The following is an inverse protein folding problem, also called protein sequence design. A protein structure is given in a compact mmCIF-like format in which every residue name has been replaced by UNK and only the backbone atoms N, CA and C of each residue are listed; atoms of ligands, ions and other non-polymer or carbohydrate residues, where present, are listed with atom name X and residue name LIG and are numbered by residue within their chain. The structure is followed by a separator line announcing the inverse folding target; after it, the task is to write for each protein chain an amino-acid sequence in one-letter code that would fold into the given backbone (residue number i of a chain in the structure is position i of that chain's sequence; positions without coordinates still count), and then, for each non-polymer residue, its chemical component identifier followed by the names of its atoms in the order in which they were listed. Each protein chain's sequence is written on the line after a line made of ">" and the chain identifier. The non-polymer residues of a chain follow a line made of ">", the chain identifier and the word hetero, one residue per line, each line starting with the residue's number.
data_IF_528789440817
#
_entry.id   IF_528789440817
#
_cell.length_a   1.000
_cell.length_b   1.000
_cell.length_c   1.000
_cell.angle_alpha   90.00
_cell.angle_beta   90.00
_cell.angle_gamma   90.00
#
_symmetry.space_group_name_H-M   'P 1'
#
loop_
_entity.id
_entity.type
_entity.pdbx_description
1 polymer ?
#
# COMPACT_ATOMS: atom_id res chain seq x y z
N UNK A 1 13.26 -77.68 -18.06
CA UNK A 1 14.10 -77.04 -16.85
C UNK A 1 13.58 -75.79 -16.69
N UNK A 2 12.73 -74.83 -16.68
CA UNK A 2 12.22 -73.67 -16.85
C UNK A 2 10.95 -72.67 -16.07
N UNK A 3 10.02 -73.44 -15.46
CA UNK A 3 9.14 -73.61 -14.61
C UNK A 3 9.25 -72.91 -12.98
N UNK A 4 10.52 -72.98 -13.07
CA UNK A 4 10.86 -72.12 -11.32
C UNK A 4 11.36 -70.63 -11.33
N UNK A 5 11.73 -70.21 -12.08
CA UNK A 5 12.21 -69.32 -12.65
C UNK A 5 11.21 -67.62 -12.06
N UNK A 6 10.26 -68.10 -13.34
CA UNK A 6 8.90 -67.45 -12.78
C UNK A 6 8.25 -66.45 -11.97
N UNK A 7 8.15 -67.69 -10.89
CA UNK A 7 7.45 -67.91 -9.31
C UNK A 7 8.64 -66.15 -8.95
N UNK A 8 9.06 -66.32 -8.59
CA UNK A 8 9.94 -65.13 -8.01
C UNK A 8 10.08 -63.76 -8.68
N UNK A 9 9.87 -63.75 -10.09
CA UNK A 9 9.83 -62.33 -10.50
C UNK A 9 8.25 -62.03 -10.49
N UNK A 10 7.12 -63.15 -10.60
CA UNK A 10 6.08 -62.54 -10.43
C UNK A 10 6.03 -62.02 -9.10
N UNK A 11 6.72 -62.68 -8.15
CA UNK A 11 6.51 -62.01 -6.76
C UNK A 11 6.95 -60.54 -6.35
N UNK A 12 8.22 -60.26 -7.19
CA UNK A 12 8.81 -59.55 -6.82
C UNK A 12 7.48 -57.89 -7.72
N UNK A 13 7.16 -58.30 -8.82
CA UNK A 13 6.41 -57.51 -9.52
C UNK A 13 5.47 -57.10 -9.01
N UNK A 14 4.78 -57.83 -8.03
CA UNK A 14 3.54 -57.72 -7.22
C UNK A 14 3.77 -56.67 -6.05
N UNK A 15 5.10 -57.11 -5.50
CA UNK A 15 5.41 -55.95 -4.39
C UNK A 15 5.95 -54.76 -4.98
N UNK A 16 6.27 -54.30 -6.00
CA UNK A 16 6.10 -53.16 -6.54
C UNK A 16 5.08 -52.38 -6.92
N UNK A 17 4.06 -53.16 -7.21
CA UNK A 17 2.25 -52.40 -7.19
C UNK A 17 2.12 -51.98 -6.41
N UNK A 18 2.43 -52.83 -4.87
CA UNK A 18 2.25 -51.99 -3.59
C UNK A 18 2.96 -51.00 -2.83
N UNK A 19 3.66 -50.38 -4.19
CA UNK A 19 4.25 -49.32 -3.34
C UNK A 19 3.56 -48.23 -3.55
N UNK A 20 2.65 -47.79 -2.67
CA UNK A 20 0.95 -47.40 -2.76
C UNK A 20 1.46 -46.20 -2.65
N UNK A 21 1.65 -44.98 -3.60
CA UNK A 21 2.22 -43.56 -3.74
C UNK A 21 0.61 -42.94 -3.04
N UNK A 22 1.02 -43.50 -1.40
CA UNK A 22 0.97 -42.13 -0.13
C UNK A 22 1.18 -40.81 -0.78
N UNK A 23 0.39 -40.46 -2.14
CA UNK A 23 0.69 -38.86 -2.39
C UNK A 23 1.21 -37.74 -0.99
N UNK A 24 2.33 -37.79 -0.76
CA UNK A 24 3.03 -36.52 -0.04
C UNK A 24 2.31 -35.51 -0.24
N UNK A 25 1.84 -34.72 1.17
CA UNK A 25 1.92 -33.57 0.92
C UNK A 25 2.67 -33.04 0.37
N UNK A 26 2.97 -31.94 -0.98
CA UNK A 26 4.34 -31.85 -1.44
C UNK A 26 4.65 -30.16 -1.24
N UNK A 27 5.53 -29.68 -2.03
CA UNK A 27 5.60 -28.41 -2.26
C UNK A 27 4.31 -27.96 -2.69
N UNK A 28 4.05 -26.40 -2.17
CA UNK A 28 2.83 -25.89 -2.39
C UNK A 28 3.42 -24.45 -3.28
N UNK A 29 2.59 -23.90 -4.28
CA UNK A 29 2.80 -22.94 -5.18
C UNK A 29 2.88 -21.29 -4.32
N UNK A 30 3.86 -20.40 -4.71
CA UNK A 30 3.59 -19.04 -4.29
C UNK A 30 2.34 -18.44 -4.46
N UNK A 31 1.82 -19.21 -5.87
CA UNK A 31 0.19 -18.73 -6.42
C UNK A 31 -0.69 -18.84 -5.59
N UNK A 32 -0.69 -19.95 -4.83
CA UNK A 32 -2.07 -20.19 -3.54
C UNK A 32 -2.12 -19.06 -2.53
N UNK A 33 -1.01 -18.26 -2.44
CA UNK A 33 -1.13 -17.18 -1.12
C UNK A 33 -1.05 -15.98 -1.81
N UNK A 34 -1.87 -15.07 -1.14
CA UNK A 34 -1.67 -13.41 -1.20
C UNK A 34 -1.53 -12.88 0.21
N UNK A 35 -0.69 -11.62 0.14
CA UNK A 35 -0.57 -11.02 1.75
C UNK A 35 -1.06 -9.64 0.99
N UNK A 36 -1.30 -8.92 2.07
CA UNK A 36 -1.86 -7.68 2.16
C UNK A 36 -1.14 -7.22 3.58
N UNK A 37 -0.60 -6.09 3.31
CA UNK A 37 0.06 -4.95 2.18
C UNK A 37 0.60 -6.17 1.37
N UNK A 38 0.80 -6.04 -0.38
CA UNK A 38 2.05 -6.60 -0.67
C UNK A 38 3.39 -6.60 -0.84
N UNK A 39 3.67 -5.59 -0.30
CA UNK A 39 5.11 -5.68 0.10
C UNK A 39 4.82 -5.01 1.83
N UNK A 40 5.36 -5.50 2.75
CA UNK A 40 4.90 -5.63 4.30
C UNK A 40 5.41 -4.02 4.30
N UNK A 41 4.70 -3.21 5.28
CA UNK A 41 5.21 -1.70 6.09
C UNK A 41 5.25 -2.29 6.82
N UNK A 42 6.38 -1.46 7.91
CA UNK A 42 5.86 -0.89 9.66
C UNK A 42 5.26 0.36 9.76
N UNK A 43 4.10 0.13 10.55
CA UNK A 43 2.98 0.85 10.82
C UNK A 43 2.94 1.19 12.96
N UNK A 44 3.91 2.06 13.36
CA UNK A 44 4.05 2.33 14.72
C UNK A 44 4.34 0.83 15.60
N UNK A 45 5.87 0.70 15.05
CA UNK A 45 6.68 -0.33 15.52
C UNK A 45 6.25 -1.45 15.18
N UNK A 46 5.23 -2.04 14.43
CA UNK A 46 4.75 -3.44 14.39
C UNK A 46 4.83 -3.32 12.39
N UNK A 47 4.63 -4.44 11.96
CA UNK A 47 4.54 -5.33 10.94
C UNK A 47 3.50 -6.17 10.57
N UNK A 48 2.28 -5.25 10.33
CA UNK A 48 0.64 -6.39 10.40
C UNK A 48 0.82 -6.92 8.89
N UNK A 49 0.49 -8.03 8.90
CA UNK A 49 0.17 -8.62 7.16
C UNK A 49 -1.18 -9.38 7.66
N UNK A 50 -1.87 -9.67 6.89
CA UNK A 50 -3.12 -10.44 6.36
C UNK A 50 -2.71 -11.21 5.43
N UNK A 51 -2.98 -12.65 5.33
CA UNK A 51 -2.52 -13.86 4.82
C UNK A 51 -3.76 -14.26 3.95
N UNK A 52 -3.50 -14.61 2.89
CA UNK A 52 -5.22 -15.07 1.81
C UNK A 52 -4.22 -16.59 1.33
N UNK A 53 -4.50 -17.57 1.87
CA UNK A 53 -3.92 -18.99 1.61
C UNK A 53 -5.03 -19.92 1.32
N UNK A 54 -5.05 -20.46 -0.02
CA UNK A 54 -5.67 -21.56 -0.48
C UNK A 54 -4.92 -23.02 -0.47
N UNK A 55 -4.93 -24.37 0.32
CA UNK A 55 -4.95 -25.57 -0.39
C UNK A 55 -5.82 -25.93 -1.21
N UNK A 56 -5.35 -26.79 -2.72
CA UNK A 56 -4.90 -27.37 -4.10
C UNK A 56 -6.42 -28.12 -4.05
N UNK A 57 -7.53 -28.53 -4.45
CA UNK A 57 -7.79 -29.79 -4.66
C UNK A 57 -6.81 -31.21 -4.97
N UNK A 58 -7.20 -32.37 -3.43
CA UNK A 58 -6.47 -33.39 -3.71
C UNK A 58 -5.49 -33.29 -2.81
N UNK A 59 -4.59 -31.85 -2.49
CA UNK A 59 -3.52 -31.54 -1.64
C UNK A 59 -3.76 -32.56 -0.22
N UNK A 60 -4.66 -31.92 0.56
CA UNK A 60 -4.85 -32.31 2.07
C UNK A 60 -5.07 -33.66 2.21
N UNK A 61 -4.63 -33.76 3.42
CA UNK A 61 -4.20 -35.36 3.16
C UNK A 61 -5.73 -35.41 4.27
N UNK A 62 -6.70 -36.55 4.50
CA UNK A 62 -8.05 -36.30 5.20
C UNK A 62 -7.12 -36.42 6.49
N UNK A 63 -6.18 -36.71 7.28
CA UNK A 63 -6.35 -37.54 8.05
C UNK A 63 -5.02 -36.71 9.04
N UNK A 64 -4.25 -35.52 8.31
CA UNK A 64 -3.79 -34.96 8.67
C UNK A 64 -3.79 -33.81 9.06
N UNK A 65 -3.32 -33.18 10.30
CA UNK A 65 -3.30 -31.91 10.95
C UNK A 65 -2.15 -31.04 10.57
N UNK A 66 -2.38 -30.06 9.67
CA UNK A 66 -1.34 -28.78 9.12
C UNK A 66 -1.25 -27.74 10.11
N UNK A 67 -0.61 -27.10 10.77
CA UNK A 67 0.04 -26.06 11.21
C UNK A 67 0.93 -25.09 10.25
N UNK A 68 0.10 -23.92 10.19
CA UNK A 68 0.89 -22.79 9.19
C UNK A 68 1.44 -22.04 9.96
N UNK A 69 2.96 -21.33 10.22
CA UNK A 69 3.22 -20.34 10.66
C UNK A 69 3.92 -19.49 9.63
N UNK A 70 3.49 -18.15 9.88
CA UNK A 70 4.04 -17.34 8.50
C UNK A 70 5.59 -16.71 10.25
N UNK A 71 6.47 -16.90 9.18
CA UNK A 71 7.54 -16.06 9.57
C UNK A 71 8.52 -15.49 8.80
N UNK A 72 8.74 -14.35 9.28
CA UNK A 72 9.42 -12.98 9.13
C UNK A 72 11.23 -13.65 8.97
N UNK A 73 12.02 -13.45 8.07
CA UNK A 73 13.35 -13.74 7.88
C UNK A 73 13.87 -12.77 7.47
N UNK A 74 15.08 -12.41 8.31
CA UNK A 74 16.51 -11.83 7.96
C UNK A 74 17.53 -12.00 8.00
N UNK A 75 19.37 -10.89 7.54
CA UNK A 75 19.89 -11.30 7.64
C UNK A 75 20.17 -11.08 8.99
N UNK A 76 20.69 -12.29 9.91
CA UNK A 76 20.90 -12.78 11.15
C UNK A 76 19.85 -12.95 12.16
N UNK A 77 18.17 -13.07 11.59
CA UNK A 77 17.48 -13.35 12.46
C UNK A 77 15.89 -13.66 11.92
N UNK A 78 14.78 -14.26 12.63
CA UNK A 78 13.45 -14.46 12.19
C UNK A 78 12.73 -13.95 12.93
N UNK A 79 11.68 -14.02 12.92
CA UNK A 79 10.72 -13.48 14.01
C UNK A 79 8.80 -14.60 13.47
N UNK A 80 8.36 -15.36 14.18
CA UNK A 80 7.49 -15.99 14.33
C UNK A 80 6.37 -15.44 14.06
N UNK A 81 5.07 -15.24 13.33
CA UNK A 81 3.62 -14.72 13.99
C UNK A 81 3.22 -16.20 14.18
N UNK A 82 1.98 -15.47 14.78
CA UNK A 82 0.88 -16.84 15.30
C UNK A 82 0.34 -17.45 14.33
N UNK A 83 0.76 -19.10 14.31
CA UNK A 83 0.22 -20.30 13.92
C UNK A 83 -1.44 -20.65 13.86
N UNK A 84 -1.76 -20.89 12.46
CA UNK A 84 -2.94 -21.35 12.37
C UNK A 84 -2.82 -22.92 12.26
N UNK A 85 -3.72 -23.53 12.81
CA UNK A 85 -4.20 -25.12 12.71
C UNK A 85 -5.06 -25.74 11.51
N UNK A 86 -5.14 -26.22 10.71
CA UNK A 86 -6.01 -26.70 10.19
C UNK A 86 -6.05 -28.69 9.87
N UNK A 87 -7.10 -28.98 10.05
CA UNK A 87 -7.45 -30.20 10.39
C UNK A 87 -7.92 -30.55 8.40
N UNK A 88 -7.70 -32.25 8.29
CA UNK A 88 -8.56 -33.22 6.89
C UNK A 88 -9.70 -33.70 7.88
N UNK A 89 -10.76 -33.82 6.93
CA UNK A 89 -11.84 -34.32 6.94
C UNK A 89 -12.24 -35.68 7.89
N UNK A 90 -11.18 -36.27 8.24
CA UNK A 90 -10.91 -37.45 9.11
C UNK A 90 -10.18 -37.03 10.66
N UNK A 91 -10.00 -36.19 10.79
CA UNK A 91 -9.84 -35.38 12.05
C UNK A 91 -10.52 -35.15 13.10
N UNK A 92 -10.64 -35.86 14.14
CA UNK A 92 -11.84 -35.31 15.18
C UNK A 92 -11.59 -33.96 15.70
N UNK A 93 -11.57 -33.16 15.82
CA UNK A 93 -10.62 -31.61 16.26
C UNK A 93 -12.03 -30.37 15.91
N UNK A 94 -11.32 -28.93 16.57
CA UNK A 94 -12.28 -27.56 16.12
C UNK A 94 -11.36 -26.96 15.58
N UNK A 95 -10.37 -27.34 14.75
CA UNK A 95 -9.46 -27.02 13.66
C UNK A 95 -10.47 -26.50 12.34
N UNK A 96 -10.00 -25.61 11.43
CA UNK A 96 -10.65 -25.25 10.18
C UNK A 96 -10.68 -26.63 9.00
N UNK A 97 -11.94 -27.49 8.74
CA UNK A 97 -11.42 -28.28 8.01
C UNK A 97 -11.01 -27.67 6.69
N UNK A 98 -10.36 -28.70 6.19
CA UNK A 98 -10.15 -28.43 4.80
C UNK A 98 -10.28 -29.62 3.96
N UNK A 99 -11.49 -29.66 2.66
CA UNK A 99 -11.30 -30.95 2.38
C UNK A 99 -10.50 -31.47 1.25
N UNK A 100 -10.27 -32.89 1.04
CA UNK A 100 -9.26 -32.92 -0.01
C UNK A 100 -9.80 -33.42 -1.09
N UNK A 101 -11.36 -33.18 -1.43
CA UNK A 101 -11.76 -33.04 -2.92
C UNK A 101 -11.54 -31.83 -3.52
N UNK A 102 -12.71 -30.81 -2.49
CA UNK A 102 -12.30 -29.54 -3.27
C UNK A 102 -11.17 -28.44 -2.57
N UNK A 103 -10.27 -29.07 -1.79
CA UNK A 103 -9.12 -27.80 -0.82
C UNK A 103 -9.93 -26.97 0.19
N UNK A 104 -9.82 -25.92 0.38
CA UNK A 104 -9.75 -24.99 1.20
C UNK A 104 -9.30 -23.88 1.15
N UNK A 105 -9.84 -22.57 1.34
CA UNK A 105 -9.54 -21.29 1.93
C UNK A 105 -9.62 -20.80 3.15
N UNK A 106 -8.06 -19.91 3.39
CA UNK A 106 -8.69 -19.40 4.96
C UNK A 106 -7.79 -18.16 4.68
N UNK A 107 -8.08 -17.24 5.57
CA UNK A 107 -7.13 -16.16 6.01
C UNK A 107 -6.81 -16.45 7.12
N UNK A 108 -5.56 -15.62 7.06
CA UNK A 108 -4.61 -15.48 8.57
C UNK A 108 -4.10 -14.12 9.09
N UNK A 109 -4.13 -13.16 10.22
CA UNK A 109 -3.83 -11.87 10.58
C UNK A 109 -2.86 -12.44 11.43
N UNK A 110 -1.51 -11.54 10.80
CA UNK A 110 0.27 -11.77 12.02
C UNK A 110 0.64 -10.75 12.11
N UNK A 111 0.93 -10.53 13.49
CA UNK A 111 1.91 -9.06 13.30
C UNK A 111 3.18 -9.07 13.80
N UNK A 112 4.15 -8.51 13.36
CA UNK A 112 5.47 -8.95 14.10
C UNK A 112 6.35 -7.54 14.53
N UNK A 113 6.86 -7.41 15.62
CA UNK A 113 7.38 -6.91 15.82
C UNK A 113 8.64 -6.34 15.54
N UNK A 114 8.96 -4.66 14.62
CA UNK A 114 9.35 -4.20 14.05
C UNK A 114 11.16 -4.16 14.43
N UNK A 115 11.85 -4.72 13.70
CA UNK A 115 13.59 -4.07 13.80
C UNK A 115 13.78 -3.71 12.97
N UNK A 116 14.85 -2.39 13.03
CA UNK A 116 15.78 -1.79 11.66
C UNK A 116 16.02 -3.23 10.46
N UNK A 117 16.75 -3.96 11.01
CA UNK A 117 17.47 -4.86 10.43
C UNK A 117 16.04 -5.96 9.49
N UNK A 118 14.64 -5.94 9.96
CA UNK A 118 13.99 -6.36 9.00
C UNK A 118 13.55 -5.72 7.74
N UNK A 119 14.39 -4.13 7.37
CA UNK A 119 14.14 -3.50 6.18
C UNK A 119 14.74 -4.28 4.96
N UNK A 120 15.23 -5.01 5.12
CA UNK A 120 15.40 -6.19 4.29
C UNK A 120 15.15 -7.66 4.56
N UNK A 121 13.94 -8.34 4.60
CA UNK A 121 13.70 -9.02 4.89
C UNK A 121 12.75 -10.07 3.48
N UNK A 122 12.14 -11.34 3.92
CA UNK A 122 11.37 -11.96 3.52
C UNK A 122 10.10 -12.72 4.26
N UNK A 123 9.07 -12.90 3.60
CA UNK A 123 7.82 -13.52 4.26
C UNK A 123 8.11 -14.80 4.20
N UNK A 124 7.83 -15.88 5.05
CA UNK A 124 7.68 -17.32 4.26
C UNK A 124 6.20 -18.00 5.43
N UNK A 125 5.74 -18.57 4.65
CA UNK A 125 4.83 -19.66 5.38
C UNK A 125 5.94 -21.12 5.81
N UNK A 126 5.74 -21.58 6.56
CA UNK A 126 6.23 -22.49 7.09
C UNK A 126 5.25 -23.86 7.35
N UNK A 127 5.37 -25.05 7.13
CA UNK A 127 4.12 -25.76 7.28
C UNK A 127 4.45 -27.22 8.00
N UNK A 128 3.84 -27.28 9.12
CA UNK A 128 4.31 -28.67 9.92
C UNK A 128 3.07 -29.82 9.34
N UNK A 129 3.16 -30.90 9.12
CA UNK A 129 1.74 -31.71 9.20
C UNK A 129 2.11 -32.81 9.75
N UNK A 130 1.05 -32.68 10.35
CA UNK A 130 1.13 -34.03 10.93
C UNK A 130 0.16 -35.58 11.01
N UNK A 131 0.37 -36.69 10.46
CA UNK A 131 -0.16 -37.38 9.68
C UNK A 131 -0.59 -38.80 10.58
N UNK A 132 -1.31 -38.68 11.62
CA UNK A 132 -1.22 -39.46 12.57
C UNK A 132 -0.62 -39.95 13.70
N UNK A 133 0.71 -40.68 14.03
CA UNK A 133 2.39 -40.48 14.86
C UNK A 133 3.30 -39.89 14.09
N UNK A 134 3.09 -39.57 12.35
CA UNK A 134 4.00 -39.15 11.66
C UNK A 134 4.30 -37.77 11.36
N UNK A 135 4.95 -37.06 11.59
CA UNK A 135 5.56 -35.41 11.47
C UNK A 135 5.74 -35.68 9.59
N UNK A 136 5.37 -34.81 8.76
CA UNK A 136 5.65 -34.60 7.52
C UNK A 136 6.47 -32.84 7.73
N UNK A 137 7.52 -32.65 7.43
CA UNK A 137 7.71 -31.37 6.88
C UNK A 137 7.37 -30.71 5.19
N UNK A 138 6.76 -29.66 5.09
CA UNK A 138 6.39 -29.12 3.78
C UNK A 138 7.61 -28.33 3.38
N UNK A 139 8.03 -28.12 2.17
CA UNK A 139 8.88 -26.43 2.00
C UNK A 139 8.68 -25.31 2.59
N UNK A 140 8.72 -24.35 2.50
CA UNK A 140 7.86 -22.99 3.25
C UNK A 140 8.17 -22.50 1.96
N UNK A 141 7.36 -21.69 1.87
CA UNK A 141 6.82 -21.09 0.64
C UNK A 141 7.01 -19.40 1.01
N UNK A 142 8.20 -18.68 -0.07
CA UNK A 142 8.24 -17.37 0.32
C UNK A 142 6.73 -17.04 -0.23
N UNK A 143 6.22 -15.92 0.27
CA UNK A 143 4.67 -14.98 -0.16
C UNK A 143 4.80 -13.97 -0.28
N UNK A 144 5.73 -12.85 0.33
CA UNK A 144 6.26 -11.66 0.31
C UNK A 144 7.55 -10.93 0.65
N UNK A 145 7.97 -9.84 -0.16
CA UNK A 145 9.45 -9.37 0.55
C UNK A 145 9.05 -8.16 1.79
N UNK A 146 10.08 -7.76 1.90
CA UNK A 146 10.67 -6.85 2.94
C UNK A 146 9.50 -5.81 3.68
N UNK A 147 10.40 -5.13 4.37
CA UNK A 147 9.69 -4.31 5.12
C UNK A 147 10.37 -3.06 4.40
N UNK A 148 8.84 -1.77 4.07
CA UNK A 148 8.84 -0.82 4.32
C UNK A 148 8.77 0.01 5.22
N UNK A 149 10.17 1.03 5.90
CA UNK A 149 9.89 1.63 7.36
C UNK A 149 9.90 2.63 6.91
N UNK A 150 9.64 3.42 5.81
CA UNK A 150 9.72 4.94 5.61
C UNK A 150 9.28 5.59 7.25
N UNK A 151 7.65 5.01 7.56
CA UNK A 151 6.86 6.16 8.28
C UNK A 151 7.96 6.07 10.25
N UNK A 152 8.75 4.69 10.09
CA UNK A 152 9.75 4.58 11.24
C UNK A 152 10.83 5.08 11.02
N UNK A 153 11.54 5.26 10.46
CA UNK A 153 12.60 6.23 9.81
C UNK A 153 12.44 7.34 9.61
N UNK A 154 11.03 8.12 9.67
CA UNK A 154 11.03 9.77 9.55
C UNK A 154 10.32 10.21 11.22
N UNK A 155 9.70 9.40 11.66
CA UNK A 155 9.96 9.19 13.50
C UNK A 155 11.08 9.48 13.58
N UNK A 156 12.12 8.40 13.44
CA UNK A 156 13.21 8.12 14.58
C UNK A 156 13.95 9.49 14.16
N UNK A 157 14.13 10.06 12.76
CA UNK A 157 14.67 11.43 12.40
C UNK A 157 14.63 12.44 13.05
N UNK A 158 12.87 12.51 12.93
CA UNK A 158 11.69 14.10 13.84
C UNK A 158 12.28 14.22 15.15
N UNK A 159 12.72 12.67 15.92
CA UNK A 159 12.55 12.36 17.30
C UNK A 159 14.69 12.91 17.67
N UNK A 160 14.96 12.52 16.92
CA UNK A 160 17.16 12.87 16.84
C UNK A 160 17.30 14.23 16.13
N UNK A 161 16.27 14.44 15.37
CA UNK A 161 17.35 16.45 14.51
C UNK A 161 17.23 17.49 15.43
N UNK A 162 18.00 17.75 15.93
CA UNK A 162 17.79 19.13 15.94
C UNK A 162 17.72 19.66 14.37
N UNK A 163 16.59 20.24 13.90
CA UNK A 163 16.41 20.72 12.70
C UNK A 163 17.22 22.29 12.77
N UNK A 164 18.62 22.30 11.92
CA UNK A 164 18.75 23.60 11.62
C UNK A 164 18.07 24.33 11.17
N UNK A 165 17.73 25.37 12.06
CA UNK A 165 16.50 26.35 11.62
C UNK A 165 17.91 27.18 11.01
N UNK A 166 17.57 27.56 9.63
CA UNK A 166 18.44 28.77 8.96
C UNK A 166 16.91 29.42 8.69
N UNK A 167 17.91 30.81 8.75
CA UNK A 167 16.67 31.80 7.64
C UNK A 167 16.30 31.56 5.95
N UNK A 168 15.34 31.12 6.18
CA UNK A 168 14.52 31.01 4.74
C UNK A 168 14.76 32.13 3.62
N UNK A 169 15.54 32.15 2.39
CA UNK A 169 15.69 33.53 1.76
C UNK A 169 14.24 33.32 0.88
N UNK A 170 13.07 31.75 1.29
CA UNK A 170 12.41 32.00 0.55
C UNK A 170 11.10 33.41 0.47
N UNK A 171 11.22 34.08 -0.25
CA UNK A 171 10.12 35.29 -0.46
C UNK A 171 8.71 35.14 -1.06
N UNK A 172 7.83 34.69 -0.29
CA UNK A 172 6.51 34.29 -0.99
C UNK A 172 6.03 35.67 -1.85
N UNK A 173 5.76 35.58 -3.07
CA UNK A 173 5.59 37.07 -3.39
C UNK A 173 3.61 36.71 -3.55
N UNK A 174 3.27 37.17 -3.01
CA UNK A 174 1.46 36.97 -3.27
C UNK A 174 1.39 38.31 -4.34
N UNK A 175 0.46 37.78 -5.69
CA UNK A 175 -0.12 38.71 -6.53
C UNK A 175 -1.64 39.02 -6.03
N UNK A 176 -1.95 40.76 -5.60
CA UNK A 176 -2.97 40.51 -5.43
C UNK A 176 -3.62 41.35 -6.87
N UNK A 177 -4.70 41.48 -6.67
CA UNK A 177 -5.23 42.08 -8.00
C UNK A 177 -6.27 42.98 -7.84
N UNK A 178 -7.04 43.58 -7.93
CA UNK A 178 -7.56 45.04 -7.48
C UNK A 178 -8.21 45.65 -8.99
N UNK A 179 -9.62 45.61 -8.96
CA UNK A 179 -10.24 46.25 -10.34
C UNK A 179 -11.44 46.73 -9.86
N UNK A 180 -11.71 47.72 -10.54
CA UNK A 180 -12.64 48.95 -10.67
C UNK A 180 -13.20 49.34 -11.88
N UNK A 181 -14.77 49.26 -12.21
CA UNK A 181 -15.03 49.10 -13.13
C UNK A 181 -15.81 50.66 -13.27
N UNK A 182 -15.27 51.55 -13.77
CA UNK A 182 -16.57 52.87 -13.80
C UNK A 182 -17.06 53.56 -15.31
N UNK A 183 -18.23 53.23 -14.95
CA UNK A 183 -19.21 53.33 -16.34
C UNK A 183 -19.62 54.83 -16.15
N UNK A 184 -19.26 55.72 -17.85
CA UNK A 184 -19.83 57.21 -18.16
C UNK A 184 -20.93 57.09 -19.31
N UNK A 185 -21.04 58.22 -18.88
CA UNK A 185 -22.59 58.28 -19.99
C UNK A 185 -21.76 58.71 -21.15
N UNK A 186 -23.02 58.25 -22.50
CA UNK A 186 -22.57 58.38 -23.85
C UNK A 186 -21.96 60.04 -23.99
N UNK A 187 -20.96 59.70 -24.73
CA UNK A 187 -20.46 61.49 -25.18
C UNK A 187 -20.06 62.02 -23.43
N UNK A 188 -19.79 61.54 -22.53
CA UNK A 188 -19.22 62.27 -21.54
C UNK A 188 -18.24 62.02 -21.03
N UNK A 189 -17.23 62.56 -20.47
CA UNK A 189 -15.92 62.45 -19.74
C UNK A 189 -15.94 62.79 -18.18
N UNK A 190 -17.09 63.15 -17.31
CA UNK A 190 -17.24 63.13 -16.14
C UNK A 190 -17.59 61.87 -15.77
N UNK A 191 -17.14 61.78 -14.07
CA UNK A 191 -17.44 60.69 -13.64
C UNK A 191 -18.94 60.48 -13.25
N UNK A 192 -19.44 59.55 -12.98
CA UNK A 192 -21.34 59.93 -12.72
C UNK A 192 -21.18 59.63 -10.86
N UNK A 193 -22.13 60.58 -10.37
CA UNK A 193 -22.31 60.45 -9.17
C UNK A 193 -22.48 58.80 -8.74
N UNK A 194 -23.31 58.46 -9.37
CA UNK A 194 -22.86 56.97 -8.65
C UNK A 194 -21.90 55.94 -8.83
N UNK A 195 -20.93 56.15 -9.62
CA UNK A 195 -19.86 55.83 -9.60
C UNK A 195 -18.57 56.39 -8.86
N UNK A 196 -18.73 57.52 -8.14
CA UNK A 196 -18.09 58.62 -6.94
C UNK A 196 -17.71 57.36 -6.30
N UNK A 197 -18.44 56.46 -5.52
CA UNK A 197 -18.04 55.18 -4.34
C UNK A 197 -17.08 54.21 -5.14
N UNK A 198 -17.16 54.06 -5.81
CA UNK A 198 -15.85 53.03 -6.70
C UNK A 198 -15.17 53.47 -7.16
N UNK A 199 -14.92 54.98 -7.48
CA UNK A 199 -13.78 55.81 -7.48
C UNK A 199 -13.12 55.86 -6.57
N UNK A 200 -13.88 56.61 -5.44
CA UNK A 200 -13.30 56.25 -3.83
C UNK A 200 -12.77 55.17 -3.33
N UNK A 201 -13.35 54.07 -3.05
CA UNK A 201 -13.19 53.08 -3.22
C UNK A 201 -11.64 52.48 -3.60
N UNK A 202 -11.38 52.54 -4.90
CA UNK A 202 -10.18 52.08 -5.27
C UNK A 202 -9.47 52.97 -5.05
N UNK A 203 -9.43 54.40 -5.12
CA UNK A 203 -8.02 55.44 -4.36
C UNK A 203 -7.61 54.78 -3.17
N UNK A 204 -8.62 54.47 -2.20
CA UNK A 204 -8.53 54.21 -1.13
C UNK A 204 -7.88 52.81 -0.89
N UNK A 205 -8.17 52.21 -1.94
CA UNK A 205 -7.30 51.05 -1.95
C UNK A 205 -5.69 50.98 -2.51
N UNK A 206 -5.65 51.95 -3.51
CA UNK A 206 -4.18 52.22 -4.12
C UNK A 206 -3.45 52.60 -3.02
N UNK A 207 -4.32 53.61 -1.89
CA UNK A 207 -3.39 54.80 -1.04
C UNK A 207 -2.99 53.41 -0.03
N UNK A 208 -3.73 52.43 0.59
CA UNK A 208 -3.31 51.74 1.47
C UNK A 208 -2.09 50.83 1.24
N UNK A 209 -2.11 50.24 -0.36
CA UNK A 209 -1.40 49.45 -1.04
C UNK A 209 0.49 50.55 -0.70
N UNK A 210 0.19 51.41 -0.97
CA UNK A 210 1.26 52.37 -1.20
C UNK A 210 1.89 52.83 0.77
N UNK A 211 1.07 52.97 1.08
CA UNK A 211 1.10 53.24 2.69
C UNK A 211 1.53 51.76 3.21
N UNK A 212 1.47 50.59 2.28
CA UNK A 212 2.01 49.68 3.65
C UNK A 212 3.15 48.78 3.05
N UNK A 213 4.22 48.69 4.31
CA UNK A 213 5.62 48.36 3.87
C UNK A 213 5.88 46.86 3.61
N UNK A 214 4.96 45.69 3.32
CA UNK A 214 5.17 44.69 2.48
C UNK A 214 4.44 44.51 1.60
N UNK A 215 4.10 45.63 1.14
CA UNK A 215 3.27 45.79 -0.46
C UNK A 215 3.80 46.44 -1.26
N UNK A 216 3.38 46.63 -2.92
CA UNK A 216 4.08 46.96 -4.03
C UNK A 216 3.17 47.01 -4.89
N UNK A 217 2.93 48.27 -5.28
CA UNK A 217 2.57 48.16 -7.06
C UNK A 217 3.16 47.82 -8.18
N UNK A 218 2.89 46.54 -8.72
CA UNK A 218 3.63 46.24 -9.51
C UNK A 218 3.40 46.72 -11.28
N UNK A 219 1.99 46.74 -11.02
CA UNK A 219 1.65 47.06 -12.56
C UNK A 219 0.51 47.95 -12.42
N UNK A 220 -0.09 48.97 -13.37
CA UNK A 220 -1.36 49.56 -13.57
C UNK A 220 -1.28 49.40 -14.86
N UNK A 221 -2.81 48.98 -15.19
CA UNK A 221 -3.46 48.39 -16.27
C UNK A 221 -4.74 49.28 -16.19
N UNK A 222 -5.01 50.57 -17.45
CA UNK A 222 -6.24 50.85 -17.65
C UNK A 222 -6.58 50.89 -18.88
N UNK A 223 -7.83 49.69 -18.71
CA UNK A 223 -8.65 49.65 -20.57
C UNK A 223 -9.92 50.23 -20.66
N UNK A 224 -9.95 51.06 -21.53
CA UNK A 224 -11.49 52.13 -21.43
C UNK A 224 -12.22 50.86 -23.31
N UNK A 225 -13.30 51.08 -23.52
CA UNK A 225 -14.21 50.20 -24.19
C UNK A 225 -15.37 51.46 -24.10
N UNK A 226 -15.24 51.46 -25.62
CA UNK A 226 -16.09 52.80 -25.84
C UNK A 226 -17.37 51.31 -26.91
N UNK A 227 -18.71 51.95 -26.28
CA UNK A 227 -20.08 51.40 -26.79
C UNK A 227 -19.85 51.04 -28.15
N UNK A 228 -20.47 50.55 -29.51
CA UNK A 228 -20.19 50.13 -30.54
C UNK A 228 -21.21 51.09 -31.22
N UNK A 229 -21.75 52.17 -30.36
CA UNK A 229 -23.15 52.95 -31.15
C UNK A 229 -22.13 54.45 -31.40
N UNK A 230 -20.79 54.56 -30.74
CA UNK A 230 -19.50 55.47 -30.74
C UNK A 230 -18.76 55.37 -32.09
N UNK A 231 -18.76 56.35 -32.83
CA UNK A 231 -17.94 56.41 -33.81
C UNK A 231 -16.32 56.66 -33.10
N UNK A 232 -15.25 55.82 -33.61
CA UNK A 232 -13.83 55.86 -33.20
C UNK A 232 -13.10 57.26 -33.45
N UNK A 233 -14.02 58.30 -34.06
CA UNK A 233 -13.15 59.57 -34.59
C UNK A 233 -12.99 60.47 -33.63
N UNK A 234 -13.48 60.12 -32.23
CA UNK A 234 -13.37 60.77 -30.63
C UNK A 234 -12.94 60.38 -29.95
N UNK A 235 -11.99 59.15 -30.02
CA UNK A 235 -11.30 58.64 -28.92
C UNK A 235 -9.96 59.21 -29.13
N UNK A 236 -9.75 60.28 -28.69
CA UNK A 236 -8.14 60.74 -28.36
C UNK A 236 -7.87 61.20 -27.19
N UNK A 237 -7.07 59.80 -26.72
CA UNK A 237 -6.18 60.46 -25.15
C UNK A 237 -5.30 61.70 -25.56
#
# INVERSE_FOLDING_TARGET
>A
MTKKLYLPLLMAMVVALFSSCSKKMGELSADYFTVTPQVLEAVGGKVPATINGKFPEKYFNKKAVVEVTPVLKWNGGEAKGQPATFQGEKVEGNDQTISYKMGGSYTMKTSFDYVPEMAKSELYLEFKATIGKKVVTIPAVKIADGVISTSELVNNTLGNANPALGEDAFQRIIKEKHDANIMFLIQQANIRSSELKTAKEFNKEVANVNEAANKKISNIEVSAYASPAVSYTHLTL
#
